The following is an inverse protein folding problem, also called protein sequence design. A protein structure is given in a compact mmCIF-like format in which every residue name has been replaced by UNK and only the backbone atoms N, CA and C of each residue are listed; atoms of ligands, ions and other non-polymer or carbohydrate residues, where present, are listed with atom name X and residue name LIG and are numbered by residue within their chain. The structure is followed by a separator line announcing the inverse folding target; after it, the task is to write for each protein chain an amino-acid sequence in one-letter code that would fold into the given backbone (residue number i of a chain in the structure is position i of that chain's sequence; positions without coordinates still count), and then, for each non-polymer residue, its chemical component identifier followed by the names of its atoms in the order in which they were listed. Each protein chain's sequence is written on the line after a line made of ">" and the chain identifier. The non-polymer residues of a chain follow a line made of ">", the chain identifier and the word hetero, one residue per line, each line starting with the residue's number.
data_IF_391957464365
#
_entry.id   IF_391957464365
#
_cell.length_a   1.000
_cell.length_b   1.000
_cell.length_c   1.000
_cell.angle_alpha   90.00
_cell.angle_beta   90.00
_cell.angle_gamma   90.00
#
_symmetry.space_group_name_H-M   'P 1'
#
loop_
_entity.id
_entity.type
_entity.pdbx_description
1 polymer ?
#
# COMPACT_ATOMS: atom_id res chain seq x y z
N UNK A 1 -17.33 1.72 29.86
CA UNK A 1 -17.55 3.29 29.56
C UNK A 1 -16.88 4.23 30.76
N UNK A 2 -15.52 4.82 29.99
CA UNK A 2 -14.92 5.80 30.14
C UNK A 2 -15.93 6.97 29.94
N UNK A 3 -16.90 7.87 30.89
CA UNK A 3 -17.16 9.05 30.37
C UNK A 3 -16.19 10.15 30.45
N UNK A 4 -16.37 10.57 29.08
CA UNK A 4 -14.97 11.87 29.36
C UNK A 4 -15.71 12.80 28.68
N UNK A 5 -15.69 13.58 29.72
CA UNK A 5 -16.08 15.33 29.73
C UNK A 5 -15.13 16.11 28.97
N UNK A 6 -14.89 15.79 27.71
CA UNK A 6 -13.47 16.53 27.23
C UNK A 6 -13.58 16.69 25.60
N UNK A 7 -13.02 17.79 25.06
CA UNK A 7 -13.22 17.68 23.72
C UNK A 7 -12.23 16.51 23.10
N UNK A 8 -12.36 15.90 22.18
CA UNK A 8 -12.22 14.81 21.52
C UNK A 8 -11.50 15.56 19.96
N UNK A 9 -10.41 15.16 19.93
CA UNK A 9 -9.77 15.41 18.63
C UNK A 9 -9.35 14.21 17.87
N UNK A 10 -9.19 14.10 16.56
CA UNK A 10 -8.23 13.15 16.07
C UNK A 10 -6.99 13.72 15.26
N UNK A 11 -5.97 13.53 15.81
CA UNK A 11 -4.05 13.50 15.31
C UNK A 11 -3.79 12.00 14.31
N UNK A 12 -3.18 12.30 13.45
CA UNK A 12 -2.88 11.68 12.54
C UNK A 12 -1.11 11.65 12.83
N UNK A 13 -0.62 10.38 12.71
CA UNK A 13 0.63 10.50 12.74
C UNK A 13 1.48 11.34 11.62
N UNK A 14 2.41 11.94 12.04
CA UNK A 14 2.93 12.69 11.17
C UNK A 14 3.94 11.69 10.62
N UNK A 15 3.82 12.43 8.43
CA UNK A 15 4.64 11.86 7.59
C UNK A 15 5.64 12.94 6.90
N UNK A 16 7.04 12.23 7.72
CA UNK A 16 8.05 13.08 6.52
C UNK A 16 7.81 12.37 5.16
N UNK A 17 7.58 13.73 4.15
CA UNK A 17 7.25 13.36 3.23
C UNK A 17 8.47 13.46 2.53
N UNK A 18 9.42 14.45 2.66
CA UNK A 18 10.87 14.88 2.24
C UNK A 18 11.56 13.94 2.40
N UNK A 19 11.96 13.52 3.68
CA UNK A 19 12.71 12.18 4.26
C UNK A 19 12.37 11.14 3.21
N UNK A 20 11.18 10.72 2.86
CA UNK A 20 10.50 9.61 2.34
C UNK A 20 10.90 9.61 0.81
N UNK A 21 11.00 10.62 -0.04
CA UNK A 21 11.29 11.40 -1.26
C UNK A 21 12.81 10.92 -1.30
N UNK A 22 13.71 11.64 -0.28
CA UNK A 22 15.23 11.50 -0.14
C UNK A 22 15.58 10.00 0.02
N UNK A 23 15.43 8.84 0.63
CA UNK A 23 15.83 7.66 1.07
C UNK A 23 15.09 6.93 -0.11
N UNK A 24 13.66 7.93 -0.87
CA UNK A 24 13.97 6.43 -2.22
C UNK A 24 14.75 6.52 -3.09
N UNK A 25 16.06 7.46 -3.35
CA UNK A 25 16.76 7.53 -4.33
C UNK A 25 17.66 7.44 -3.73
N UNK A 26 18.18 6.64 -2.68
CA UNK A 26 19.75 6.28 -2.04
C UNK A 26 19.91 4.59 -2.88
N UNK A 27 18.87 3.79 -3.29
CA UNK A 27 19.20 2.65 -4.34
C UNK A 27 18.24 2.72 -5.44
N UNK A 28 19.33 2.69 -6.35
CA UNK A 28 18.62 1.72 -8.10
C UNK A 28 18.10 0.38 -7.63
N UNK A 29 16.74 -0.07 -7.92
CA UNK A 29 15.75 -1.05 -7.91
C UNK A 29 15.37 -1.46 -9.46
N UNK A 30 15.61 -2.31 -10.10
CA UNK A 30 16.04 -2.52 -11.49
C UNK A 30 14.85 -3.73 -11.32
N UNK A 31 13.72 -3.63 -12.40
CA UNK A 31 12.89 -4.21 -12.83
C UNK A 31 12.27 -4.27 -14.10
N UNK A 32 12.18 -5.83 -14.55
CA UNK A 32 12.20 -6.23 -15.81
C UNK A 32 10.45 -6.65 -16.43
N UNK A 33 9.39 -6.40 -15.87
CA UNK A 33 8.34 -6.50 -15.73
C UNK A 33 7.72 -5.23 -15.16
N UNK A 34 6.24 -4.89 -15.01
CA UNK A 34 4.97 -4.82 -14.57
C UNK A 34 5.13 -5.03 -12.98
N UNK A 35 5.31 -4.30 -12.13
CA UNK A 35 5.78 -4.85 -10.84
C UNK A 35 4.65 -3.91 -9.44
N UNK A 36 4.29 -4.88 -8.83
CA UNK A 36 2.81 -4.34 -7.46
C UNK A 36 3.88 -4.69 -6.79
N UNK A 37 4.21 -3.72 -5.82
CA UNK A 37 4.84 -4.10 -4.34
C UNK A 37 4.00 -3.66 -3.22
N UNK A 38 4.23 -4.68 -2.12
CA UNK A 38 3.53 -4.42 -0.89
C UNK A 38 4.18 -4.48 0.28
N UNK A 39 3.91 -3.47 1.20
CA UNK A 39 4.95 -3.64 2.57
C UNK A 39 3.84 -3.76 4.13
N UNK A 40 4.13 -4.94 4.42
CA UNK A 40 3.82 -5.19 6.05
C UNK A 40 4.45 -6.27 6.65
N UNK A 41 3.85 -6.73 8.01
CA UNK A 41 4.04 -7.99 8.72
C UNK A 41 3.53 -8.72 7.39
N UNK A 42 3.79 -9.95 7.59
CA UNK A 42 3.42 -11.76 6.95
C UNK A 42 2.60 -12.02 7.95
N UNK A 43 1.29 -11.23 8.68
CA UNK A 43 0.57 -11.52 9.76
C UNK A 43 -1.06 -11.64 8.62
N UNK A 44 -2.43 -12.19 9.50
CA UNK A 44 -3.81 -12.53 8.98
C UNK A 44 -4.22 -11.09 8.51
N UNK A 45 -3.85 -10.23 9.25
CA UNK A 45 -4.88 -8.84 9.28
C UNK A 45 -4.11 -8.73 7.91
N UNK A 46 -2.63 -8.84 7.28
CA UNK A 46 -2.29 -8.10 6.10
C UNK A 46 -2.88 -8.72 4.84
N UNK A 47 -3.54 -10.08 5.26
CA UNK A 47 -3.73 -10.83 3.56
C UNK A 47 -3.24 -10.91 2.34
N UNK A 48 -2.05 -11.20 2.91
CA UNK A 48 -1.00 -11.48 2.11
C UNK A 48 -1.71 -12.52 0.76
N UNK A 49 -2.47 -13.66 1.37
CA UNK A 49 -2.98 -15.05 0.82
C UNK A 49 -3.82 -14.30 -0.58
N UNK A 50 -4.09 -13.32 -0.64
CA UNK A 50 -5.15 -12.89 -1.79
C UNK A 50 -4.10 -12.07 -2.29
N UNK A 51 -2.88 -11.71 -2.38
CA UNK A 51 -2.33 -10.92 -3.37
C UNK A 51 -1.48 -12.17 -4.17
N UNK A 52 -1.55 -13.60 -3.38
CA UNK A 52 -0.47 -14.56 -3.38
C UNK A 52 -2.16 -15.45 -4.77
N UNK A 53 -3.07 -15.54 -4.46
CA UNK A 53 -4.22 -15.95 -5.37
C UNK A 53 -4.40 -15.08 -6.60
N UNK A 54 -3.93 -13.36 -6.17
CA UNK A 54 -4.44 -12.44 -7.16
C UNK A 54 -3.31 -12.57 -8.59
N UNK A 55 -2.25 -13.18 -8.03
CA UNK A 55 -0.90 -13.28 -9.05
C UNK A 55 -1.28 -15.09 -9.82
N UNK A 56 -2.04 -15.63 -8.78
CA UNK A 56 -2.73 -17.00 -9.99
C UNK A 56 -3.85 -16.26 -11.36
N UNK A 57 -5.10 -16.06 -10.48
CA UNK A 57 -5.51 -15.12 -11.72
C UNK A 57 -5.41 -14.38 -13.04
N UNK A 58 -3.97 -13.41 -12.30
CA UNK A 58 -3.40 -12.82 -13.45
C UNK A 58 -2.49 -13.47 -14.82
N UNK A 59 -1.71 -14.54 -13.83
CA UNK A 59 -1.17 -15.49 -14.59
C UNK A 59 -2.17 -16.52 -15.47
N UNK A 60 -3.55 -16.52 -15.17
CA UNK A 60 -4.40 -17.59 -16.18
C UNK A 60 -5.43 -16.61 -16.92
N UNK A 61 -5.29 -15.36 -16.90
CA UNK A 61 -5.25 -14.15 -17.77
C UNK A 61 -4.20 -13.72 -18.50
N UNK A 62 -2.54 -14.72 -18.87
CA UNK A 62 -1.37 -14.31 -19.71
C UNK A 62 -1.35 -12.95 -19.08
N UNK A 63 -1.47 -12.52 -18.45
CA UNK A 63 -0.71 -11.56 -17.60
C UNK A 63 0.40 -11.37 -16.56
N UNK A 64 1.82 -11.14 -17.25
CA UNK A 64 2.82 -11.08 -16.72
C UNK A 64 3.58 -10.04 -15.79
N UNK A 65 3.22 -10.02 -14.59
CA UNK A 65 3.85 -9.01 -13.46
C UNK A 65 4.46 -10.03 -12.59
N UNK A 66 5.25 -8.84 -11.57
CA UNK A 66 6.36 -9.22 -10.32
C UNK A 66 5.58 -8.89 -9.27
N UNK A 67 5.46 -9.21 -7.96
CA UNK A 67 4.73 -9.41 -7.02
C UNK A 67 5.72 -9.03 -6.18
N UNK A 68 6.12 -8.00 -5.68
CA UNK A 68 7.41 -7.66 -4.27
C UNK A 68 6.70 -7.65 -3.15
N UNK A 69 6.70 -8.60 -2.27
CA UNK A 69 6.46 -8.24 -0.80
C UNK A 69 7.47 -8.39 0.42
N UNK A 70 7.91 -6.71 0.54
CA UNK A 70 8.44 -6.53 1.44
C UNK A 70 8.11 -6.89 2.77
N UNK A 71 9.01 -7.26 3.71
CA UNK A 71 8.43 -7.85 5.42
C UNK A 71 8.13 -8.97 5.36
N UNK A 72 8.57 -9.30 7.12
CA UNK A 72 9.04 -10.77 7.57
C UNK A 72 7.09 -11.27 8.07
N UNK A 73 7.13 -12.48 8.44
CA UNK A 73 6.03 -12.58 9.69
C UNK A 73 5.95 -13.86 9.48
N UNK A 74 5.22 -14.89 10.45
CA UNK A 74 4.90 -16.21 10.78
C UNK A 74 4.29 -16.91 9.69
N UNK A 75 3.61 -16.01 8.58
CA UNK A 75 2.84 -16.71 7.73
C UNK A 75 3.64 -17.23 6.66
N UNK A 76 5.26 -16.37 6.72
CA UNK A 76 6.40 -16.37 5.48
C UNK A 76 5.58 -17.74 4.36
N UNK A 77 6.37 -19.10 5.57
CA UNK A 77 6.25 -20.20 5.23
C UNK A 77 4.98 -21.17 4.57
N UNK A 78 3.96 -20.57 4.77
CA UNK A 78 2.66 -20.83 4.32
C UNK A 78 2.52 -20.27 3.35
N UNK A 79 2.94 -18.90 3.05
CA UNK A 79 2.31 -17.98 1.91
C UNK A 79 3.26 -18.78 0.92
N UNK A 80 4.63 -18.85 0.96
CA UNK A 80 5.04 -19.21 -0.26
C UNK A 80 4.95 -20.56 -0.46
N UNK A 81 4.36 -21.67 0.16
CA UNK A 81 3.87 -23.09 -0.13
C UNK A 81 2.27 -22.87 -0.51
N UNK A 82 1.90 -21.54 -0.53
CA UNK A 82 0.65 -21.68 -1.30
C UNK A 82 0.68 -20.63 -2.56
N UNK A 83 1.75 -20.13 -2.60
CA UNK A 83 2.61 -19.44 -4.08
C UNK A 83 3.35 -21.00 -5.06
N UNK A 84 3.43 -21.74 -4.25
CA UNK A 84 4.36 -23.12 -5.14
C UNK A 84 3.09 -23.76 -5.71
N UNK A 85 1.62 -24.09 -4.60
CA UNK A 85 1.20 -25.29 -4.66
C UNK A 85 -0.25 -24.35 -5.79
N UNK A 86 -0.33 -23.28 -6.10
CA UNK A 86 -0.68 -22.13 -7.14
C UNK A 86 0.24 -21.74 -8.25
N UNK A 87 1.51 -22.40 -8.41
CA UNK A 87 2.94 -22.27 -9.82
C UNK A 87 3.12 -21.02 -10.32
N UNK A 88 2.59 -20.24 -8.71
CA UNK A 88 3.26 -18.58 -9.01
C UNK A 88 4.06 -18.05 -8.36
N UNK A 89 5.04 -19.00 -7.47
CA UNK A 89 6.57 -18.22 -7.20
C UNK A 89 7.63 -17.83 -8.14
N UNK A 90 7.37 -17.97 -9.35
CA UNK A 90 8.33 -17.22 -10.20
C UNK A 90 7.93 -16.14 -10.45
N UNK A 91 6.75 -15.68 -9.96
CA UNK A 91 5.91 -14.16 -9.99
C UNK A 91 5.66 -13.36 -8.61
N UNK A 92 6.17 -14.17 -7.34
CA UNK A 92 5.88 -13.61 -6.05
C UNK A 92 6.71 -13.80 -5.38
N UNK A 93 7.34 -12.92 -5.42
CA UNK A 93 9.05 -12.44 -4.25
C UNK A 93 8.84 -11.83 -3.08
N UNK A 94 9.03 -12.52 -2.18
CA UNK A 94 9.64 -12.38 -0.95
C UNK A 94 10.37 -11.79 -0.55
N UNK A 95 11.03 -10.24 -0.48
CA UNK A 95 11.93 -9.92 -0.31
C UNK A 95 12.47 -9.64 1.55
N UNK A 96 11.93 -10.05 2.16
CA UNK A 96 11.82 -10.05 3.60
C UNK A 96 12.13 -8.64 4.43
N UNK A 97 12.68 -8.16 5.31
CA UNK A 97 12.31 -6.69 5.71
C UNK A 97 13.40 -6.02 5.00
N UNK A 98 13.13 -4.63 4.79
CA UNK A 98 13.99 -3.87 4.25
C UNK A 98 13.85 -2.79 5.25
N UNK A 99 14.82 -2.48 6.09
CA UNK A 99 14.79 -0.92 6.83
C UNK A 99 14.34 0.34 5.90
N UNK A 100 14.85 -0.26 4.75
CA UNK A 100 14.50 1.31 3.79
C UNK A 100 13.68 0.70 2.31
N UNK A 101 12.20 0.53 2.96
CA UNK A 101 11.89 0.03 1.81
C UNK A 101 11.18 1.17 0.45
N UNK A 102 11.49 2.09 0.79
CA UNK A 102 10.85 3.48 -0.23
C UNK A 102 11.71 2.97 -1.67
N UNK A 103 12.65 2.73 -1.87
CA UNK A 103 13.61 2.53 -3.26
C UNK A 103 12.90 1.25 -4.36
N UNK A 104 12.00 0.45 -3.31
CA UNK A 104 11.39 -0.32 -3.96
C UNK A 104 9.67 0.25 -4.38
N UNK A 105 9.02 0.42 -3.31
CA UNK A 105 7.83 1.42 -3.51
C UNK A 105 8.29 2.53 -5.29
N UNK A 106 9.25 3.06 -5.27
CA UNK A 106 9.32 3.88 -6.13
C UNK A 106 9.64 3.37 -7.45
N UNK A 107 10.42 2.12 -6.89
CA UNK A 107 10.23 1.51 -8.53
C UNK A 107 9.27 0.81 -9.14
N UNK A 108 8.49 0.34 -8.06
CA UNK A 108 7.55 -0.46 -8.34
C UNK A 108 6.20 0.62 -9.15
N UNK A 109 5.37 -0.07 -10.39
CA UNK A 109 4.04 0.55 -10.87
C UNK A 109 2.88 0.53 -10.26
N UNK A 110 2.67 0.15 -9.43
CA UNK A 110 1.32 0.17 -8.39
C UNK A 110 2.05 -0.55 -7.22
N UNK A 111 1.03 0.35 -6.14
CA UNK A 111 1.02 0.09 -4.72
C UNK A 111 -0.12 -0.93 -4.27
N UNK A 112 0.22 -2.08 -3.36
CA UNK A 112 -1.47 -2.80 -3.44
C UNK A 112 -1.34 -3.21 -1.69
N UNK A 113 -2.17 -2.94 -1.42
CA UNK A 113 -2.34 -3.58 0.12
C UNK A 113 -4.08 -4.00 0.23
N UNK A 114 -3.61 -5.20 0.57
CA UNK A 114 -4.56 -6.34 0.65
C UNK A 114 -4.99 -6.27 2.33
N UNK A 115 -4.87 -5.81 3.22
CA UNK A 115 -5.41 -5.82 4.57
C UNK A 115 -7.01 -5.63 4.59
N UNK A 116 -7.32 -6.74 5.70
CA UNK A 116 -8.64 -6.79 6.55
C UNK A 116 -9.20 -5.90 6.89
N UNK A 117 -8.13 -5.70 7.81
CA UNK A 117 -8.31 -4.58 9.12
C UNK A 117 -7.00 -3.24 8.99
N UNK A 118 -7.32 -1.78 8.72
CA UNK A 118 -6.49 -0.75 9.27
C UNK A 118 -6.87 0.30 10.07
N UNK A 119 -6.35 1.08 11.10
CA UNK A 119 -6.97 2.30 11.33
C UNK A 119 -6.80 2.91 10.64
N UNK A 120 -5.35 3.18 10.34
CA UNK A 120 -4.27 4.18 9.37
C UNK A 120 -3.35 3.90 9.40
N UNK A 121 -3.46 3.10 7.36
CA UNK A 121 -2.33 2.40 6.94
C UNK A 121 -0.96 3.63 6.90
N UNK A 122 0.43 3.65 7.61
CA UNK A 122 1.30 4.68 7.01
C UNK A 122 1.47 4.37 5.68
N UNK A 123 2.08 2.98 5.21
CA UNK A 123 2.36 2.16 4.15
C UNK A 123 1.59 3.00 2.92
N UNK A 124 0.19 3.19 2.88
CA UNK A 124 -0.17 4.05 2.08
C UNK A 124 -0.05 5.15 1.89
N UNK A 125 0.21 6.27 2.92
CA UNK A 125 0.50 7.20 3.07
C UNK A 125 2.14 7.30 2.18
N UNK A 126 3.20 6.29 2.68
CA UNK A 126 4.24 6.21 2.01
C UNK A 126 4.32 5.90 0.74
N UNK A 127 3.07 5.17 0.18
CA UNK A 127 2.88 5.34 -1.17
C UNK A 127 2.87 6.26 -1.83
N UNK A 128 1.73 7.08 -1.41
CA UNK A 128 1.41 8.29 -1.70
C UNK A 128 2.35 9.54 -1.78
N UNK A 129 3.25 9.56 -1.11
CA UNK A 129 3.91 10.25 -0.86
C UNK A 129 4.96 10.12 -2.16
N UNK A 130 5.86 8.91 -2.43
CA UNK A 130 6.21 8.46 -3.68
C UNK A 130 5.45 8.68 -5.30
N UNK A 131 4.33 8.96 -5.08
CA UNK A 131 3.24 8.92 -6.26
C UNK A 131 2.90 7.89 -6.85
N UNK A 132 2.75 7.10 -5.91
CA UNK A 132 2.21 5.38 -6.61
C UNK A 132 0.49 5.33 -7.05
N UNK A 133 0.33 4.82 -7.67
CA UNK A 133 -1.24 3.98 -8.02
C UNK A 133 -1.10 3.41 -7.00
N UNK A 134 -2.56 3.60 -6.23
CA UNK A 134 -2.86 2.64 -5.01
C UNK A 134 -4.05 1.29 -5.17
N UNK A 135 -4.01 0.58 -5.16
CA UNK A 135 -5.10 0.10 -4.63
C UNK A 135 -4.99 -0.98 -3.36
N UNK A 136 -6.45 -0.71 -2.75
CA UNK A 136 -6.44 -1.02 -1.16
C UNK A 136 -7.92 -1.78 -1.09
N UNK A 137 -7.47 -2.92 0.00
CA UNK A 137 -8.63 -3.32 0.13
C UNK A 137 -9.86 -1.88 1.14
N UNK A 138 -11.11 -2.39 0.63
CA UNK A 138 -12.08 -1.03 1.44
C UNK A 138 -12.26 -0.78 2.80
N UNK A 139 -11.06 -0.49 3.83
CA UNK A 139 -11.07 -1.07 4.85
C UNK A 139 -11.12 0.50 5.45
N UNK A 140 -11.66 0.65 6.64
CA UNK A 140 -11.97 2.11 6.97
C UNK A 140 -10.97 3.11 7.05
N UNK A 141 -9.29 2.65 7.15
CA UNK A 141 -8.68 3.49 7.28
C UNK A 141 -8.05 3.38 5.85
N UNK A 142 -8.32 2.71 4.89
CA UNK A 142 -7.80 2.57 3.67
C UNK A 142 -8.94 3.93 2.96
N UNK A 143 -9.80 3.54 3.17
CA UNK A 143 -11.29 4.45 2.58
C UNK A 143 -10.68 5.99 3.14
N UNK A 144 -10.28 5.97 4.13
CA UNK A 144 -10.08 7.66 4.87
C UNK A 144 -9.18 7.93 4.33
N UNK A 145 -8.01 7.34 4.15
CA UNK A 145 -6.72 7.88 3.61
C UNK A 145 -7.19 8.16 1.83
N UNK A 146 -7.87 7.75 1.00
CA UNK A 146 -7.85 7.37 -0.04
C UNK A 146 -9.14 7.88 -0.58
N UNK A 147 -10.14 8.62 0.14
CA UNK A 147 -10.98 9.54 0.32
C UNK A 147 -11.99 8.88 -0.62
N UNK A 148 -12.79 7.24 -0.24
CA UNK A 148 -13.12 6.79 -1.03
C UNK A 148 -13.18 6.98 -2.73
N UNK A 149 -11.59 6.50 -2.82
CA UNK A 149 -11.16 5.93 -4.34
C UNK A 149 -10.95 7.40 -5.22
N UNK A 150 -10.81 8.65 -4.12
CA UNK A 150 -10.01 9.89 -4.90
C UNK A 150 -8.78 9.83 -5.24
N UNK A 151 -7.91 9.26 -4.49
CA UNK A 151 -6.90 8.91 -4.38
C UNK A 151 -5.79 7.55 -4.80
N UNK A 152 -6.60 6.71 -4.90
CA UNK A 152 -6.22 5.63 -5.27
C UNK A 152 -7.61 4.64 -5.79
N UNK A 153 -7.61 3.61 -6.04
CA UNK A 153 -8.44 2.21 -6.32
C UNK A 153 -8.96 1.78 -4.91
N UNK A 154 -10.05 1.77 -4.54
CA UNK A 154 -10.69 0.64 -3.10
C UNK A 154 -11.33 -0.43 -3.74
N UNK A 155 -10.86 -2.03 -3.49
CA UNK A 155 -11.78 -3.63 -3.92
C UNK A 155 -11.92 -3.22 -2.41
N UNK A 156 -13.28 -4.09 -2.78
CA UNK A 156 -14.17 -4.99 -1.86
C UNK A 156 -13.31 -6.05 -1.46
N UNK A 157 -13.79 -6.79 -0.48
CA UNK A 157 -13.22 -7.88 -0.06
C UNK A 157 -12.87 -9.05 -0.33
N UNK A 158 -13.32 -9.01 -1.95
CA UNK A 158 -13.34 -10.03 -2.50
C UNK A 158 -11.88 -10.75 -3.59
N UNK A 159 -11.96 -11.72 -4.13
CA UNK A 159 -10.90 -11.71 -5.16
C UNK A 159 -11.42 -11.02 -6.56
N UNK A 160 -12.37 -10.84 -6.53
CA UNK A 160 -13.21 -10.63 -8.16
C UNK A 160 -12.88 -9.13 -8.40
N UNK A 161 -13.23 -8.34 -6.86
CA UNK A 161 -13.25 -6.79 -7.19
C UNK A 161 -11.23 -6.58 -7.55
N UNK A 162 -10.48 -7.45 -6.53
CA UNK A 162 -9.16 -7.08 -7.08
C UNK A 162 -8.81 -7.33 -8.22
N UNK A 163 -9.10 -8.44 -8.56
CA UNK A 163 -8.35 -8.84 -9.71
C UNK A 163 -9.18 -7.57 -10.89
N UNK A 164 -10.58 -7.59 -10.85
CA UNK A 164 -10.72 -6.24 -11.62
C UNK A 164 -9.98 -4.83 -11.85
N UNK A 165 -9.70 -4.40 -10.59
CA UNK A 165 -9.39 -3.42 -9.86
C UNK A 165 -7.62 -3.14 -10.77
N UNK A 166 -7.18 -4.79 -10.27
CA UNK A 166 -5.67 -4.93 -11.02
C UNK A 166 -5.27 -4.75 -12.38
N UNK A 167 -6.20 -5.89 -13.02
CA UNK A 167 -6.17 -5.77 -14.50
C UNK A 167 -6.79 -3.84 -15.37
N UNK A 168 -7.37 -2.98 -15.06
CA UNK A 168 -8.02 -2.18 -15.03
C UNK A 168 -6.51 -1.42 -15.06
N UNK A 169 -5.99 -1.14 -13.16
CA UNK A 169 -4.49 -0.59 -13.17
C UNK A 169 -3.51 -0.60 -14.50
N UNK A 170 -3.26 -1.63 -14.73
CA UNK A 170 -1.93 -3.10 -15.96
C UNK A 170 -2.36 -2.34 -17.00
N UNK A 171 -3.69 -2.35 -17.43
CA UNK A 171 -3.99 -2.16 -18.89
C UNK A 171 -4.26 -0.62 -19.29
N UNK A 172 -4.81 0.07 -18.29
CA UNK A 172 -4.62 1.48 -18.74
C UNK A 172 -3.57 2.43 -18.20
N UNK A 173 -2.61 2.69 -19.17
CA UNK A 173 -2.06 3.89 -18.60
C UNK A 173 -2.58 5.35 -18.15
N UNK A 174 -3.25 5.59 -18.57
CA UNK A 174 -3.78 7.05 -18.28
C UNK A 174 -4.79 7.17 -17.07
N UNK A 175 -5.22 5.60 -16.55
CA UNK A 175 -5.60 5.33 -15.09
C UNK A 175 -4.55 5.59 -14.08
N UNK A 176 -3.29 4.94 -14.42
CA UNK A 176 -2.37 5.15 -13.59
C UNK A 176 -1.68 6.41 -13.57
N UNK A 177 -1.44 7.35 -14.33
CA UNK A 177 -0.77 8.67 -14.70
C UNK A 177 -1.93 9.46 -13.56
N UNK A 178 -2.94 8.95 -14.47
CA UNK A 178 -4.56 9.83 -13.30
C UNK A 178 -3.94 9.84 -12.05
N UNK A 179 -3.72 8.89 -11.40
CA UNK A 179 -4.06 7.91 -9.76
C UNK A 179 -2.12 8.34 -9.28
N UNK A 180 -1.54 8.20 -10.23
CA UNK A 180 0.04 8.76 -9.39
C UNK A 180 -0.01 10.20 -9.41
N UNK A 181 -0.90 11.23 -10.38
CA UNK A 181 -0.55 12.62 -9.93
C UNK A 181 -1.78 13.00 -8.65
N UNK A 182 -2.73 12.11 -8.41
CA UNK A 182 -3.92 12.39 -7.14
C UNK A 182 -2.78 11.62 -6.13
N UNK A 183 -2.18 10.61 -5.94
CA UNK A 183 -0.81 10.13 -5.12
C UNK A 183 -0.33 11.40 -4.74
N UNK A 184 0.58 12.29 -5.85
CA UNK A 184 1.21 13.39 -5.41
C UNK A 184 0.25 14.52 -4.55
N UNK A 185 -0.47 14.81 -5.32
CA UNK A 185 -1.55 15.97 -4.82
C UNK A 185 -1.94 15.79 -3.55
N UNK A 186 -2.51 14.34 -3.13
CA UNK A 186 -3.04 14.08 -1.90
C UNK A 186 -1.74 14.09 -0.71
N UNK A 187 -0.29 13.58 -1.20
CA UNK A 187 0.84 13.76 -0.27
C UNK A 187 1.23 14.87 0.42
N UNK A 188 0.61 15.65 -0.49
CA UNK A 188 0.72 17.84 0.18
C UNK A 188 -0.04 18.09 1.51
N UNK A 189 -1.01 16.89 1.69
CA UNK A 189 -1.76 16.64 3.47
C UNK A 189 -0.73 16.64 3.95
N UNK A 190 0.27 15.86 4.18
CA UNK A 190 1.22 15.24 4.92
C UNK A 190 2.08 16.74 5.36
N UNK A 191 2.16 16.73 6.24
CA UNK A 191 2.82 17.95 7.22
C UNK A 191 2.96 17.47 8.28
N UNK A 192 4.93 17.47 8.76
CA UNK A 192 4.88 17.24 10.29
C UNK A 192 4.63 18.13 10.93
N UNK A 193 5.15 19.23 10.52
CA UNK A 193 4.86 20.82 11.18
C UNK A 193 3.33 20.97 11.50
N UNK A 194 2.24 20.45 11.06
CA UNK A 194 0.79 20.90 10.80
C UNK A 194 0.83 20.13 11.74
N UNK A 195 1.16 18.46 11.84
CA UNK A 195 0.58 17.76 12.92
C UNK A 195 1.24 18.24 14.59
N UNK A 196 2.32 18.38 14.64
CA UNK A 196 3.33 19.34 15.57
C UNK A 196 2.00 20.64 16.28
N UNK A 197 1.29 21.63 15.47
CA UNK A 197 1.16 22.43 16.14
C UNK A 197 -0.62 22.18 15.61
N UNK A 198 -0.99 21.33 15.46
CA UNK A 198 -2.70 20.65 16.10
C UNK A 198 -2.47 20.22 17.63
N UNK A 199 -1.46 19.51 17.59
CA UNK A 199 -1.26 18.88 19.05
C UNK A 199 -0.90 19.90 20.40
N UNK A 200 -0.24 20.97 19.45
CA UNK A 200 0.06 22.18 20.56
C UNK A 200 -1.02 22.95 20.93
N UNK A 201 -2.15 23.25 19.83
CA UNK A 201 -3.14 23.54 20.11
C UNK A 201 -4.13 23.11 21.00
N UNK A 202 -4.04 21.59 21.26
CA UNK A 202 -5.30 21.08 21.73
C UNK A 202 -4.67 20.83 23.32
N UNK A 203 -3.53 21.05 23.41
CA UNK A 203 -2.95 20.68 24.99
C UNK A 203 -2.95 22.44 25.08
N UNK A 204 -3.29 23.17 24.40
CA UNK A 204 -3.29 24.73 25.16
C UNK A 204 -4.67 25.54 25.64
N UNK A 205 -5.41 24.07 24.95
CA UNK A 205 -7.04 24.75 25.34
C UNK A 205 -7.55 23.96 26.33
#
# INVERSE_FOLDING_TARGET
>A
LFNVDGQLTTIYNPIDRENIVLLSKKNVIDKNRFTICSVGRLMPQKAYDRMVRLAYHLKKNNVDVDFWILGTGYLEAELRRLARDLSVEDMVHFLGFKSNPYPYIAASDLFLSTSMTEGYPLVICEALCLGKPIIATAVSGSKEILADSEYGLLSEEDDDSLLKNTLRMITNNSLREYYSNRAVEKSLDFDVQSTVDNIYKFIKQ
#
